data_IF_497556097265
#
_entry.id   IF_497556097265
#
_cell.length_a   1.000
_cell.length_b   1.000
_cell.length_c   1.000
_cell.angle_alpha   90.00
_cell.angle_beta   90.00
_cell.angle_gamma   90.00
#
_symmetry.space_group_name_H-M   'P 1'
#
loop_
_entity.id
_entity.type
_entity.pdbx_description
1 polymer ?
#
# COMPACT_ATOMS: atom_id res chain seq x y z
N UNK A 1 -4.67 0.74 7.89
CA UNK A 1 -2.79 1.77 7.70
C UNK A 1 -2.60 3.06 7.62
N UNK A 2 -2.84 2.97 6.22
CA UNK A 2 -2.52 4.50 5.52
C UNK A 2 -3.59 5.62 6.18
N UNK A 3 -4.97 5.13 6.13
CA UNK A 3 -5.51 6.61 6.68
C UNK A 3 -5.35 6.89 8.14
N UNK A 4 -5.25 6.05 8.64
CA UNK A 4 -4.46 6.09 10.28
C UNK A 4 -3.53 7.21 10.57
N UNK A 5 -2.39 7.04 9.86
CA UNK A 5 -1.35 7.66 9.46
C UNK A 5 -1.28 9.21 9.56
N UNK A 6 -2.09 9.12 8.28
CA UNK A 6 -2.70 10.54 7.84
C UNK A 6 -3.36 11.45 8.96
N UNK A 7 -3.99 10.76 9.30
CA UNK A 7 -5.02 10.91 10.79
C UNK A 7 -3.88 11.68 12.10
N UNK A 8 -3.04 10.86 12.45
CA UNK A 8 -2.38 11.20 13.17
C UNK A 8 -1.51 12.06 13.35
N UNK A 9 -1.02 11.79 12.03
CA UNK A 9 -0.30 12.93 11.50
C UNK A 9 -0.71 14.30 11.48
N UNK A 10 -2.20 14.84 10.82
CA UNK A 10 -3.09 15.61 11.00
C UNK A 10 -3.44 16.02 11.91
N UNK A 11 -3.86 15.52 13.29
CA UNK A 11 -4.21 15.66 14.33
C UNK A 11 -3.85 15.89 15.50
N UNK A 12 -2.67 15.12 15.85
CA UNK A 12 -1.31 14.97 17.25
C UNK A 12 -0.89 16.06 17.40
N UNK A 13 -1.11 16.64 18.61
CA UNK A 13 0.02 17.80 18.83
C UNK A 13 0.92 17.11 19.97
N UNK A 14 1.32 15.84 19.64
CA UNK A 14 2.26 14.94 20.57
C UNK A 14 3.72 15.76 19.94
N UNK A 15 5.05 15.73 20.92
CA UNK A 15 5.85 16.48 20.92
C UNK A 15 6.59 15.48 19.64
N UNK A 16 6.45 14.26 19.84
CA UNK A 16 6.80 13.13 18.59
C UNK A 16 6.27 13.72 17.18
N UNK A 17 5.07 13.84 17.36
CA UNK A 17 4.58 14.36 15.71
C UNK A 17 4.98 15.40 15.54
N UNK A 18 4.90 16.71 15.67
CA UNK A 18 5.18 18.44 16.13
C UNK A 18 6.87 17.68 15.61
N UNK A 19 7.79 17.25 15.93
CA UNK A 19 9.36 17.01 15.73
C UNK A 19 9.41 16.07 14.50
N UNK A 20 8.77 15.18 14.07
CA UNK A 20 8.29 14.86 12.51
C UNK A 20 7.70 15.60 11.57
N UNK A 21 6.42 16.44 11.71
CA UNK A 21 6.50 17.57 10.72
C UNK A 21 7.35 18.87 10.78
N UNK A 22 7.86 18.94 11.64
CA UNK A 22 8.88 20.09 11.53
C UNK A 22 9.99 19.63 10.54
N UNK A 23 10.57 18.61 10.64
CA UNK A 23 12.02 17.76 10.03
C UNK A 23 11.55 17.13 8.61
N UNK A 24 10.09 16.79 7.92
CA UNK A 24 9.94 15.55 7.60
C UNK A 24 8.78 15.99 6.40
N UNK A 25 8.90 16.08 5.08
CA UNK A 25 7.84 15.98 3.99
C UNK A 25 7.80 14.50 3.91
N UNK A 26 6.42 14.64 4.29
CA UNK A 26 5.97 12.82 3.55
C UNK A 26 5.16 13.49 2.50
N UNK A 27 5.62 12.44 1.46
CA UNK A 27 4.64 11.73 0.36
C UNK A 27 3.75 10.49 1.03
N UNK A 28 2.26 10.99 1.12
CA UNK A 28 1.59 10.01 1.20
C UNK A 28 0.73 9.34 0.26
N UNK A 29 1.08 8.34 -0.15
CA UNK A 29 0.87 7.57 -1.60
C UNK A 29 -0.58 6.69 -0.87
N UNK A 30 -1.89 6.32 -0.69
CA UNK A 30 -2.48 6.24 0.29
C UNK A 30 -3.00 4.34 -0.39
N UNK A 31 -3.33 4.57 -1.72
CA UNK A 31 -3.24 3.17 -2.80
C UNK A 31 -2.86 3.42 -3.96
N UNK A 32 -1.75 2.54 -4.33
CA UNK A 32 -0.93 2.88 -5.82
C UNK A 32 -2.22 1.90 -6.72
N UNK A 33 -3.10 1.25 -6.68
CA UNK A 33 -3.88 0.51 -7.06
C UNK A 33 -4.99 0.66 -6.70
N UNK A 34 -6.13 1.73 -6.86
CA UNK A 34 -7.19 2.10 -6.46
C UNK A 34 -8.34 1.47 -6.90
N UNK A 35 -8.15 1.07 -8.29
CA UNK A 35 -9.36 0.05 -9.13
C UNK A 35 -9.50 -1.29 -8.53
N UNK A 36 -7.93 -2.04 -8.53
CA UNK A 36 -7.97 -3.28 -7.85
C UNK A 36 -8.29 -3.05 -6.03
N UNK A 37 -8.40 -2.29 -5.04
CA UNK A 37 -8.73 -2.13 -4.00
C UNK A 37 -10.12 -1.82 -3.86
N UNK A 38 -10.91 -1.35 -5.14
CA UNK A 38 -12.21 -1.08 -4.90
C UNK A 38 -12.85 -2.60 -5.32
N UNK A 39 -12.50 -3.07 -6.33
CA UNK A 39 -12.97 -5.01 -6.81
C UNK A 39 -12.66 -5.23 -5.76
N UNK A 40 -11.83 -5.71 -5.24
CA UNK A 40 -11.25 -6.53 -3.87
C UNK A 40 -12.64 -6.09 -2.50
N UNK A 41 -12.70 -4.96 -2.15
CA UNK A 41 -13.70 -3.88 -1.54
C UNK A 41 -14.95 -4.57 -2.10
N UNK A 42 -15.59 -4.31 -3.07
CA UNK A 42 -17.03 -4.98 -3.58
C UNK A 42 -17.11 -6.25 -3.55
N UNK A 43 -16.28 -7.30 -4.08
CA UNK A 43 -16.36 -8.84 -4.33
C UNK A 43 -16.73 -8.98 -2.52
N UNK A 44 -15.59 -8.24 -2.00
CA UNK A 44 -16.34 -9.11 -0.26
C UNK A 44 -17.58 -8.62 0.42
N UNK A 45 -18.10 -7.47 -0.11
CA UNK A 45 -19.38 -6.57 0.79
C UNK A 45 -20.30 -7.39 -0.11
N UNK A 46 -20.00 -8.20 -1.33
CA UNK A 46 -21.36 -8.65 -2.05
C UNK A 46 -21.16 -10.07 -1.23
N UNK A 47 -20.47 -10.62 -0.99
CA UNK A 47 -20.13 -11.88 -0.20
C UNK A 47 -20.56 -12.05 1.37
N UNK A 48 -20.14 -11.12 1.79
CA UNK A 48 -20.36 -11.08 3.47
C UNK A 48 -21.18 -12.31 3.96
N UNK A 49 -20.57 -12.52 4.93
CA UNK A 49 -22.02 -13.79 5.67
C UNK A 49 -22.32 -14.73 4.95
N UNK A 50 -21.52 -15.18 3.66
CA UNK A 50 -21.97 -16.13 3.00
C UNK A 50 -20.55 -17.09 2.60
N UNK A 51 -20.76 -18.12 2.06
CA UNK A 51 -19.86 -19.39 2.33
C UNK A 51 -18.55 -18.98 1.32
N UNK A 52 -18.82 -17.66 0.71
CA UNK A 52 -17.76 -17.03 -0.57
C UNK A 52 -16.90 -15.81 0.31
N UNK A 53 -17.20 -15.32 1.75
CA UNK A 53 -16.80 -14.50 1.99
C UNK A 53 -15.39 -14.14 2.19
N UNK A 54 -14.86 -14.97 2.51
CA UNK A 54 -13.15 -15.67 2.19
C UNK A 54 -12.57 -15.99 0.84
N UNK A 55 -13.20 -16.17 -0.44
CA UNK A 55 -12.90 -16.51 -1.55
C UNK A 55 -12.43 -15.00 -2.24
N UNK A 56 -10.99 -16.00 -3.20
CA UNK A 56 -10.25 -15.40 -3.53
C UNK A 56 -11.31 -14.38 -4.76
N UNK A 57 -10.73 -13.33 -5.63
CA UNK A 57 -11.59 -12.60 -6.43
C UNK A 57 -11.50 -13.52 -7.52
N UNK A 58 -12.40 -13.77 -8.84
CA UNK A 58 -12.15 -14.83 -9.55
C UNK A 58 -11.78 -13.91 -10.68
N UNK A 59 -11.53 -12.15 -10.82
CA UNK A 59 -11.27 -11.93 -12.11
C UNK A 59 -9.68 -11.13 -11.78
N UNK A 60 -9.23 -11.14 -13.22
CA UNK A 60 -7.51 -10.81 -13.75
C UNK A 60 -7.14 -9.31 -13.21
N UNK A 61 -6.87 -9.17 -12.43
CA UNK A 61 -6.44 -7.46 -12.45
C UNK A 61 -5.43 -6.85 -13.38
N UNK A 62 -6.01 -5.85 -14.50
CA UNK A 62 -6.09 -5.96 -15.46
C UNK A 62 -5.87 -6.65 -16.56
N UNK A 63 -7.48 -6.85 -17.17
CA UNK A 63 -7.80 -8.14 -17.57
C UNK A 63 -7.29 -8.76 -18.74
N UNK A 64 -6.67 -7.38 -19.91
CA UNK A 64 -5.45 -7.99 -20.78
C UNK A 64 -4.34 -8.98 -20.74
N UNK A 65 -3.43 -7.65 -19.39
CA UNK A 65 -2.29 -8.45 -18.87
C UNK A 65 -2.06 -9.32 -17.27
N UNK A 66 -2.93 -9.06 -16.85
CA UNK A 66 -2.90 -9.79 -15.48
C UNK A 66 -1.26 -9.59 -14.52
N UNK A 67 -1.37 -8.54 -14.52
CA UNK A 67 -0.36 -7.61 -14.51
C UNK A 67 -0.31 -7.25 -12.89
N UNK A 68 0.94 -7.40 -12.20
CA UNK A 68 1.45 -7.22 -10.60
C UNK A 68 2.36 -5.95 -11.38
N UNK A 69 1.51 -5.07 -10.17
CA UNK A 69 2.13 -3.53 -10.30
C UNK A 69 3.59 -3.63 -9.49
N UNK A 70 4.02 -4.48 -8.72
CA UNK A 70 4.89 -4.44 -8.03
C UNK A 70 5.97 -5.42 -9.07
N UNK A 71 5.67 -5.77 -10.03
CA UNK A 71 7.07 -6.06 -10.61
C UNK A 71 6.58 -5.45 -12.10
N UNK A 72 6.43 -4.22 -11.99
CA UNK A 72 6.41 -3.25 -13.54
C UNK A 72 7.31 -2.34 -13.28
N UNK A 73 8.18 -2.19 -11.94
CA UNK A 73 8.86 -1.09 -11.90
C UNK A 73 10.40 -0.97 -12.63
N UNK A 74 10.49 -1.98 -13.90
CA UNK A 74 11.31 -1.96 -15.03
C UNK A 74 10.75 -1.84 -16.32
N UNK A 75 9.86 -2.08 -16.40
CA UNK A 75 9.10 -2.58 -17.81
C UNK A 75 8.38 -1.01 -18.02
N UNK A 76 7.75 -0.48 -17.27
CA UNK A 76 6.82 0.78 -17.07
C UNK A 76 6.08 0.94 -18.01
N UNK A 77 4.96 -0.18 -17.89
CA UNK A 77 3.67 -0.52 -18.96
C UNK A 77 2.59 -0.18 -18.34
N UNK A 78 2.20 -0.25 -17.13
CA UNK A 78 1.19 0.25 -16.52
C UNK A 78 1.45 2.05 -15.87
N UNK A 79 -0.14 2.49 -16.37
CA UNK A 79 -0.17 4.12 -16.06
C UNK A 79 -0.04 4.54 -14.55
N UNK A 80 -0.12 3.07 -13.72
CA UNK A 80 0.50 3.40 -11.96
C UNK A 80 1.56 3.62 -11.81
N UNK A 81 2.51 2.86 -12.17
CA UNK A 81 3.61 2.62 -12.64
C UNK A 81 4.33 4.05 -12.97
N UNK A 82 3.97 4.45 -14.31
CA UNK A 82 4.23 5.52 -14.95
C UNK A 82 3.90 7.03 -13.72
N UNK A 83 3.02 7.15 -13.58
CA UNK A 83 2.36 8.33 -12.93
C UNK A 83 3.38 8.25 -11.40
N UNK A 84 3.43 6.48 -10.37
CA UNK A 84 4.26 7.16 -8.97
C UNK A 84 5.72 7.04 -9.23
N UNK A 85 6.54 7.10 -10.47
CA UNK A 85 7.68 7.41 -11.36
C UNK A 85 8.25 9.04 -11.83
N UNK A 86 7.02 9.64 -12.10
CA UNK A 86 6.97 11.02 -12.76
C UNK A 86 6.61 11.66 -11.66
N UNK A 87 5.58 11.49 -10.83
CA UNK A 87 4.96 12.41 -10.01
C UNK A 87 5.45 12.14 -8.70
N UNK A 88 6.18 11.08 -8.13
CA UNK A 88 6.48 10.75 -7.16
C UNK A 88 8.35 11.07 -6.83
N UNK A 89 8.78 10.05 -7.54
CA UNK A 89 10.28 9.82 -7.55
C UNK A 89 11.33 10.90 -8.09
N UNK A 90 11.03 10.77 -9.61
CA UNK A 90 11.02 12.18 -10.48
C UNK A 90 10.96 13.31 -9.80
N UNK A 91 9.79 13.38 -9.31
CA UNK A 91 9.31 15.40 -9.35
C UNK A 91 10.02 15.59 -7.19
N UNK A 92 10.39 14.52 -7.16
CA UNK A 92 10.43 14.45 -5.27
C UNK A 92 11.79 14.28 -4.83
N UNK A 93 12.30 13.12 -5.29
CA UNK A 93 13.69 12.42 -5.00
C UNK A 93 13.74 11.97 -3.71
N UNK A 94 12.74 11.23 -3.12
CA UNK A 94 12.55 10.76 -1.80
C UNK A 94 13.94 10.09 -1.37
N UNK A 95 14.54 10.62 -0.44
CA UNK A 95 14.70 9.75 0.86
C UNK A 95 14.90 8.24 0.92
N UNK A 96 13.69 8.13 1.09
CA UNK A 96 13.90 7.00 1.48
C UNK A 96 12.25 6.70 1.27
N UNK A 97 11.76 5.13 0.85
CA UNK A 97 10.66 4.79 -0.12
C UNK A 97 10.43 3.55 1.26
N UNK A 98 8.98 3.62 1.52
CA UNK A 98 8.33 2.19 1.90
C UNK A 98 7.58 2.30 1.43
N UNK A 99 7.32 0.66 0.70
CA UNK A 99 6.13 0.31 0.21
C UNK A 99 5.47 -0.90 1.18
N UNK A 100 3.75 -0.76 1.33
CA UNK A 100 3.88 -1.61 2.70
C UNK A 100 2.44 -2.19 2.27
N UNK A 101 3.49 -3.75 1.88
CA UNK A 101 2.12 -4.81 1.83
C UNK A 101 1.96 -5.59 3.24
N UNK A 102 0.29 -6.04 2.69
CA UNK A 102 -0.37 -7.03 4.01
C UNK A 102 -0.15 -8.66 3.34
N UNK A 103 -0.10 -9.42 4.42
CA UNK A 103 -0.22 -11.24 4.18
C UNK A 103 -1.35 -11.22 4.82
N UNK A 104 -1.90 -12.76 4.26
CA UNK A 104 -2.68 -12.98 4.83
C UNK A 104 -1.75 -13.95 6.77
N UNK A 105 -3.01 -14.38 7.26
CA UNK A 105 -2.59 -14.49 8.40
C UNK A 105 -1.67 -16.02 8.52
N UNK A 106 -1.84 -16.64 7.74
CA UNK A 106 -0.82 -17.96 7.19
C UNK A 106 0.11 -17.84 7.11
N UNK A 107 0.46 -16.73 6.76
CA UNK A 107 1.77 -16.22 5.44
C UNK A 107 2.92 -16.54 5.89
N UNK A 108 4.22 -16.54 5.36
CA UNK A 108 5.08 -16.38 6.07
C UNK A 108 5.81 -14.99 6.58
N UNK A 109 6.30 -14.89 8.08
CA UNK A 109 6.39 -13.64 8.69
C UNK A 109 7.91 -13.48 7.88
N UNK A 110 8.24 -12.23 7.93
CA UNK A 110 9.26 -11.15 7.83
C UNK A 110 10.29 -11.46 9.06
N UNK A 111 11.10 -11.87 8.96
CA UNK A 111 12.05 -12.15 10.19
C UNK A 111 13.51 -10.66 10.13
N UNK A 112 13.06 -9.60 10.94
CA UNK A 112 14.42 -9.23 10.87
C UNK A 112 15.10 -9.12 12.49
N UNK A 113 16.21 -9.63 12.59
CA UNK A 113 17.26 -9.54 13.77
C UNK A 113 17.23 -8.55 14.31
N UNK A 114 17.75 -7.89 15.36
CA UNK A 114 18.24 -8.98 16.90
C UNK A 114 16.79 -9.81 17.20
N UNK A 115 17.03 -10.33 18.09
CA UNK A 115 15.99 -11.67 18.78
C UNK A 115 16.11 -10.99 20.06
N UNK A 116 15.19 -10.10 20.36
CA UNK A 116 15.07 -9.81 21.78
C UNK A 116 14.36 -10.94 22.71
N UNK A 117 14.94 -11.65 23.54
CA UNK A 117 14.62 -12.63 24.61
C UNK A 117 13.31 -12.70 24.94
N UNK A 118 12.24 -13.69 25.32
CA UNK A 118 10.92 -13.59 25.23
C UNK A 118 10.44 -12.90 26.89
#
# INVERSE_FOLDING_TARGET
MSANLAYELASSDSEKVLEILDNVVLLQIPSLNPDGLQWVADWYMEHVGTEYEAAPLPWLYHYYVGHDNNRDWYAFTQDETVLTVTGAHNAWHPQIVHDVHQMGSSGARIFFPPYIEP
#
